data_IF_593868616419
#
_entry.id   IF_593868616419
#
_cell.length_a   1.000
_cell.length_b   1.000
_cell.length_c   1.000
_cell.angle_alpha   90.00
_cell.angle_beta   90.00
_cell.angle_gamma   90.00
#
_symmetry.space_group_name_H-M   'P 1'
#
loop_
_entity.id
_entity.type
_entity.pdbx_description
1 polymer ?
#
# COMPACT_ATOMS: atom_id res chain seq x y z
N UNK A 1 -17.27 -28.67 -3.23
CA UNK A 1 -16.47 -27.91 -3.52
C UNK A 1 -16.97 -26.48 -2.68
N UNK A 2 -16.29 -25.81 -1.75
CA UNK A 2 -16.30 -24.28 -1.31
C UNK A 2 -16.92 -23.53 -2.87
N UNK A 3 -17.84 -22.66 -2.94
CA UNK A 3 -18.08 -21.28 -3.94
C UNK A 3 -16.90 -20.32 -2.80
N UNK A 4 -16.61 -20.10 -4.34
CA UNK A 4 -15.65 -18.99 -3.45
C UNK A 4 -16.24 -18.01 -4.31
N UNK A 5 -16.57 -16.77 -3.88
CA UNK A 5 -17.00 -15.35 -4.04
C UNK A 5 -16.04 -14.59 -5.08
N UNK A 6 -16.22 -13.44 -5.72
CA UNK A 6 -15.28 -13.40 -6.67
C UNK A 6 -14.00 -12.42 -5.35
N UNK A 7 -14.41 -11.66 -4.84
CA UNK A 7 -12.74 -11.11 -3.37
C UNK A 7 -12.51 -12.64 -2.87
N UNK A 8 -13.18 -13.04 -2.93
CA UNK A 8 -12.14 -14.53 -2.21
C UNK A 8 -11.19 -15.06 -3.20
N UNK A 9 -11.61 -14.89 -4.45
CA UNK A 9 -10.52 -15.45 -5.29
C UNK A 9 -9.58 -14.88 -6.47
N UNK A 10 -8.83 -14.05 -5.10
CA UNK A 10 -8.08 -12.83 -5.50
C UNK A 10 -6.48 -13.59 -5.23
N UNK A 11 -5.30 -13.14 -6.28
CA UNK A 11 -4.48 -13.74 -6.40
C UNK A 11 -2.56 -12.29 -6.19
N UNK A 12 -1.56 -12.70 -5.74
CA UNK A 12 -0.76 -11.65 -6.05
C UNK A 12 0.31 -12.24 -6.60
N UNK A 13 0.39 -10.87 -7.80
CA UNK A 13 2.06 -11.62 -8.73
C UNK A 13 2.62 -10.33 -8.72
N UNK A 14 3.84 -10.65 -9.20
CA UNK A 14 4.75 -9.37 -9.41
C UNK A 14 4.22 -8.56 -10.95
N UNK A 15 4.35 -7.04 -10.21
CA UNK A 15 4.08 -5.67 -11.19
C UNK A 15 4.61 -6.67 -13.07
N UNK A 16 3.60 -6.35 -13.94
CA UNK A 16 3.64 -6.70 -15.05
C UNK A 16 3.66 -5.27 -15.69
N UNK A 17 4.22 -5.52 -17.26
CA UNK A 17 3.83 -3.68 -17.67
C UNK A 17 2.70 -3.69 -17.75
N UNK A 18 1.44 -4.33 -18.37
CA UNK A 18 0.56 -4.58 -18.46
C UNK A 18 -0.31 -3.76 -17.96
N UNK A 19 -0.15 -3.85 -16.16
CA UNK A 19 -0.31 -3.53 -15.21
C UNK A 19 -0.66 -2.79 -14.64
N UNK A 20 0.48 -1.58 -15.36
CA UNK A 20 0.89 -0.55 -14.99
C UNK A 20 -0.27 0.61 -14.89
N UNK A 21 -0.91 1.00 -15.68
CA UNK A 21 -2.38 1.76 -15.77
C UNK A 21 -2.76 2.01 -14.94
N UNK A 22 -3.26 0.21 -14.30
CA UNK A 22 -4.36 0.64 -13.74
C UNK A 22 -3.92 0.55 -12.44
N UNK A 23 -2.70 0.34 -11.87
CA UNK A 23 -1.51 0.18 -10.77
C UNK A 23 -1.70 1.63 -10.81
N UNK A 24 -1.26 3.04 -11.88
CA UNK A 24 -1.35 3.90 -11.60
C UNK A 24 -2.66 4.80 -10.76
N UNK A 25 -3.54 4.24 -11.17
CA UNK A 25 -4.85 4.63 -11.16
C UNK A 25 -5.35 4.67 -9.76
N UNK A 26 -5.38 3.52 -9.48
CA UNK A 26 -5.39 2.99 -7.81
C UNK A 26 -4.75 4.15 -7.21
N UNK A 27 -2.83 4.25 -7.32
CA UNK A 27 -2.37 5.17 -6.79
C UNK A 27 -3.19 6.19 -6.27
N UNK A 28 -3.34 6.85 -7.88
CA UNK A 28 -3.94 8.75 -7.50
C UNK A 28 -5.27 8.77 -7.30
N UNK A 29 -6.01 7.32 -7.28
CA UNK A 29 -7.33 7.61 -6.39
C UNK A 29 -7.44 7.33 -5.27
N UNK A 30 -6.78 6.56 -5.11
CA UNK A 30 -6.60 6.05 -2.98
C UNK A 30 -5.94 7.00 -2.33
N UNK A 31 -4.55 7.75 -3.18
CA UNK A 31 -4.52 8.91 -2.26
C UNK A 31 -5.04 10.14 -2.22
N UNK A 32 -5.91 10.26 -3.40
CA UNK A 32 -6.94 11.52 -3.38
C UNK A 32 -7.91 11.81 -1.97
N UNK A 33 -8.40 10.07 -2.23
CA UNK A 33 -9.23 9.69 -0.96
C UNK A 33 -8.81 9.84 0.24
N UNK A 34 -7.66 9.40 0.42
CA UNK A 34 -7.06 8.76 1.96
C UNK A 34 -6.41 10.18 2.23
N UNK A 35 -5.88 10.95 1.92
CA UNK A 35 -5.03 12.24 1.58
C UNK A 35 -6.03 13.40 1.80
N UNK A 36 -6.81 13.84 2.00
CA UNK A 36 -7.46 14.87 1.06
C UNK A 36 -6.90 16.31 1.99
N UNK A 37 -6.28 15.81 3.03
CA UNK A 37 -5.47 17.27 3.86
C UNK A 37 -4.06 17.71 2.93
N UNK A 38 -4.13 16.93 1.67
CA UNK A 38 -2.82 17.37 0.91
C UNK A 38 -3.44 17.67 -0.68
N UNK A 39 -3.04 18.73 -1.16
CA UNK A 39 -3.43 19.19 -1.99
C UNK A 39 -3.70 18.22 -3.33
N UNK A 40 -4.82 18.41 -3.89
CA UNK A 40 -4.75 17.12 -5.32
C UNK A 40 -3.67 17.57 -6.24
N UNK A 41 -3.10 18.59 -6.37
CA UNK A 41 -2.03 18.86 -7.40
C UNK A 41 -0.43 17.87 -6.93
N UNK A 42 -0.39 18.00 -5.53
CA UNK A 42 0.54 17.62 -5.37
C UNK A 42 0.75 15.89 -6.10
N UNK A 43 -0.12 15.47 -5.64
CA UNK A 43 -0.30 13.64 -6.38
C UNK A 43 -0.48 13.79 -7.78
N UNK A 44 -1.13 15.03 -8.17
CA UNK A 44 -1.45 14.30 -9.76
C UNK A 44 0.10 15.00 -10.52
N UNK A 45 0.60 16.54 -9.82
CA UNK A 45 2.14 16.03 -10.40
C UNK A 45 3.44 14.95 -10.33
N UNK A 46 3.28 14.09 -8.94
CA UNK A 46 3.60 13.23 -8.82
C UNK A 46 3.58 11.99 -9.25
N UNK A 47 2.61 11.97 -10.73
CA UNK A 47 2.60 10.68 -10.98
C UNK A 47 3.16 10.68 -12.00
N UNK A 48 4.22 11.28 -12.85
CA UNK A 48 5.23 11.25 -14.11
C UNK A 48 5.92 10.35 -13.34
N UNK A 49 6.39 10.75 -11.77
CA UNK A 49 7.66 10.48 -11.21
C UNK A 49 7.28 8.64 -10.88
N UNK A 50 6.13 8.70 -10.28
CA UNK A 50 5.83 6.76 -9.94
C UNK A 50 5.19 6.34 -10.89
N UNK A 51 4.93 6.67 -12.23
CA UNK A 51 4.90 6.26 -13.43
C UNK A 51 6.42 5.49 -13.78
N UNK A 52 7.14 6.39 -13.80
CA UNK A 52 8.93 5.62 -14.02
C UNK A 52 9.53 4.88 -13.20
N UNK A 53 8.89 5.04 -11.87
CA UNK A 53 10.06 4.45 -10.61
C UNK A 53 9.44 3.37 -10.94
N UNK A 54 7.85 2.94 -10.67
CA UNK A 54 7.23 1.64 -10.45
C UNK A 54 7.73 0.10 -11.28
N UNK A 55 8.12 0.30 -12.74
CA UNK A 55 8.68 -0.49 -13.30
C UNK A 55 10.17 -0.87 -13.03
N UNK A 56 10.75 -0.16 -12.00
CA UNK A 56 12.37 -0.40 -11.54
C UNK A 56 12.21 -0.64 -9.77
N UNK A 57 11.14 -0.85 -9.10
CA UNK A 57 10.91 -1.30 -7.94
C UNK A 57 10.07 -2.43 -7.69
N UNK A 58 10.28 -3.15 -6.67
CA UNK A 58 9.78 -3.87 -5.77
C UNK A 58 8.63 -4.17 -5.65
N UNK A 59 7.44 -4.54 -6.34
CA UNK A 59 6.03 -3.95 -6.18
C UNK A 59 5.27 -5.58 -6.73
N UNK A 60 4.16 -5.77 -5.95
CA UNK A 60 3.76 -6.76 -5.75
C UNK A 60 1.78 -5.97 -6.37
N UNK A 61 1.24 -6.69 -7.23
CA UNK A 61 -0.26 -6.48 -7.51
C UNK A 61 -0.92 -7.64 -7.10
N UNK A 62 -2.72 -7.20 -6.93
CA UNK A 62 -3.65 -8.11 -6.51
C UNK A 62 -4.53 -8.25 -7.31
N UNK A 63 -4.81 -9.47 -8.04
CA UNK A 63 -5.79 -9.82 -9.22
C UNK A 63 -6.69 -10.37 -8.81
N UNK A 64 -8.20 -10.12 -8.76
CA UNK A 64 -9.23 -10.31 -9.22
C UNK A 64 -10.21 -10.54 -9.67
N UNK A 65 -10.46 -11.48 -10.55
CA UNK A 65 -11.79 -11.64 -11.39
C UNK A 65 -10.90 -10.98 -13.25
N UNK A 66 -9.84 -11.16 -12.96
CA UNK A 66 -8.99 -10.62 -14.39
C UNK A 66 -8.58 -9.13 -14.16
N UNK A 67 -8.58 -8.35 -13.08
CA UNK A 67 -8.61 -7.29 -13.00
C UNK A 67 -7.83 -6.88 -11.81
N UNK A 68 -7.05 -5.85 -11.48
CA UNK A 68 -5.96 -5.03 -10.60
C UNK A 68 -6.82 -4.46 -9.86
N UNK A 69 -6.75 -5.07 -8.79
CA UNK A 69 -7.70 -3.99 -7.26
C UNK A 69 -6.63 -4.19 -6.19
N UNK A 70 -5.25 -3.85 -5.98
CA UNK A 70 -4.65 -3.36 -5.04
C UNK A 70 -2.90 -3.42 -5.33
N UNK A 71 -2.79 -3.12 -4.70
CA UNK A 71 -0.75 -3.25 -5.13
C UNK A 71 0.21 -2.33 -4.22
N UNK A 72 1.27 -2.86 -3.69
CA UNK A 72 2.49 -2.44 -2.58
C UNK A 72 3.66 -2.65 -3.18
N UNK A 73 4.30 -1.86 -2.86
CA UNK A 73 5.77 -1.43 -3.39
C UNK A 73 6.67 -1.50 -1.68
N UNK A 74 7.95 -2.04 -2.10
CA UNK A 74 9.00 -2.16 -0.96
C UNK A 74 10.54 -1.56 -1.49
N UNK A 75 10.73 -1.47 -0.50
CA UNK A 75 12.22 -0.89 -0.80
C UNK A 75 13.06 -1.80 0.25
N UNK A 76 14.08 -2.88 0.41
CA UNK A 76 14.67 -3.00 0.98
C UNK A 76 13.89 -3.37 2.69
N UNK A 77 12.91 -3.56 2.49
CA UNK A 77 11.82 -3.83 3.83
C UNK A 77 11.30 -2.76 4.19
N UNK A 78 11.49 -1.45 3.75
CA UNK A 78 10.56 -0.60 3.74
C UNK A 78 9.62 -0.60 2.87
N UNK A 79 8.07 -0.38 3.62
CA UNK A 79 6.82 -0.32 2.73
C UNK A 79 6.13 0.75 2.03
N UNK A 80 6.64 1.32 0.70
CA UNK A 80 6.07 2.56 0.17
C UNK A 80 4.57 2.96 0.47
N UNK A 81 3.86 1.89 0.25
CA UNK A 81 2.49 1.75 0.41
C UNK A 81 1.74 0.76 0.05
N UNK A 82 0.32 0.73 0.80
CA UNK A 82 -0.67 -0.55 -0.16
C UNK A 82 -1.39 0.43 -0.82
N UNK A 83 -2.34 -0.09 -1.40
CA UNK A 83 -3.03 0.98 -2.31
C UNK A 83 -4.17 -0.46 -2.38
N UNK A 84 -5.65 0.19 -2.69
CA UNK A 84 -6.74 -0.85 -2.70
C UNK A 84 -7.60 0.06 -3.45
N UNK A 85 -7.81 -0.65 -4.55
CA UNK A 85 -9.28 -0.12 -5.14
C UNK A 85 -10.21 0.12 -3.77
N UNK A 86 -10.90 1.35 -4.46
CA UNK A 86 -12.15 2.02 -3.25
C UNK A 86 -13.06 0.60 -3.13
N UNK A 87 -13.98 0.50 -4.72
CA UNK A 87 -15.00 -0.71 -3.96
C UNK A 87 -14.27 -2.14 -3.49
N UNK A 88 -13.01 -2.57 -3.34
CA UNK A 88 -12.29 -3.71 -3.22
C UNK A 88 -12.03 -3.42 -1.65
N UNK A 89 -11.98 -2.34 -1.15
CA UNK A 89 -11.57 -2.33 0.65
C UNK A 89 -12.63 -2.77 1.30
N UNK A 90 -11.78 -3.01 2.58
CA UNK A 90 -12.51 -3.90 3.30
C UNK A 90 -12.51 -5.57 3.15
N UNK A 91 -12.11 -5.98 1.98
CA UNK A 91 -11.86 -7.41 2.10
C UNK A 91 -10.79 -8.57 1.59
N UNK A 92 -10.11 -7.81 2.45
CA UNK A 92 -8.56 -8.53 3.38
C UNK A 92 -7.36 -8.70 1.71
N UNK A 93 -7.84 -7.42 0.85
CA UNK A 93 -6.28 -7.31 -0.16
C UNK A 93 -5.34 -6.86 0.61
N UNK A 94 -5.15 -5.25 1.33
CA UNK A 94 -4.48 -4.66 1.50
C UNK A 94 -3.52 -6.04 3.13
N UNK A 95 -4.54 -6.84 3.09
CA UNK A 95 -3.31 -7.89 4.29
C UNK A 95 -3.03 -8.90 3.49
N UNK A 96 -3.41 -9.40 2.50
CA UNK A 96 -2.93 -10.30 1.84
C UNK A 96 -1.32 -9.69 0.88
N UNK A 97 -1.50 -8.37 0.48
CA UNK A 97 0.01 -7.91 -0.07
C UNK A 97 0.52 -7.89 1.34
N UNK A 98 0.24 -7.22 2.35
CA UNK A 98 0.91 -7.59 3.53
C UNK A 98 2.05 -8.46 3.78
N UNK A 99 0.33 -9.58 4.12
CA UNK A 99 1.59 -11.16 4.35
C UNK A 99 2.51 -11.32 3.59
N UNK A 100 2.12 -10.79 2.59
CA UNK A 100 3.21 -11.34 1.41
C UNK A 100 4.55 -10.91 1.56
N UNK A 101 4.56 -9.53 2.46
CA UNK A 101 5.68 -8.84 2.77
C UNK A 101 6.50 -9.42 3.73
N UNK A 102 5.67 -10.14 5.11
CA UNK A 102 5.64 -10.67 6.17
C UNK A 102 6.38 -12.03 5.80
N UNK A 103 6.25 -12.65 5.23
CA UNK A 103 6.86 -14.13 4.33
C UNK A 103 8.43 -13.83 4.12
N UNK A 104 8.36 -12.49 3.66
CA UNK A 104 9.61 -12.13 2.63
C UNK A 104 11.00 -11.33 3.76
N UNK A 105 10.42 -10.83 4.14
CA UNK A 105 11.18 -9.45 4.92
C UNK A 105 10.89 -10.09 7.04
N UNK A 106 11.72 -10.18 7.48
CA UNK A 106 11.59 -10.23 8.92
C UNK A 106 11.45 -8.90 9.91
N UNK A 107 11.61 -8.41 9.45
CA UNK A 107 11.46 -6.84 9.35
C UNK A 107 10.69 -5.49 8.36
N UNK A 108 9.78 -4.98 9.04
CA UNK A 108 9.26 -4.33 7.94
C UNK A 108 8.90 -3.22 8.44
N UNK A 109 9.07 -2.02 7.73
CA UNK A 109 8.93 -0.58 8.20
C UNK A 109 7.77 0.27 7.54
N UNK A 110 7.49 1.47 7.86
CA UNK A 110 6.45 2.29 6.98
C UNK A 110 6.42 3.60 7.72
N UNK A 111 6.00 4.32 6.49
CA UNK A 111 5.55 5.99 6.91
C UNK A 111 3.89 5.78 7.06
N UNK A 112 3.42 6.39 7.81
CA UNK A 112 1.85 6.50 7.75
C UNK A 112 1.22 7.61 7.75
N UNK A 113 0.91 8.85 7.05
CA UNK A 113 0.22 10.26 7.72
C UNK A 113 -0.66 10.12 8.96
N UNK A 114 -0.24 11.14 10.50
CA UNK A 114 -1.21 11.29 11.49
C UNK A 114 -2.60 11.08 11.25
N UNK A 115 -2.59 12.14 10.43
CA UNK A 115 -4.43 12.28 9.71
C UNK A 115 -5.43 11.21 9.60
N UNK A 116 -4.29 9.86 8.62
CA UNK A 116 -5.17 8.80 8.15
C UNK A 116 -5.25 7.58 9.14
N UNK A 117 -6.45 7.98 9.67
CA UNK A 117 -6.45 7.05 10.64
C UNK A 117 -7.14 6.01 10.33
N UNK A 118 -7.63 5.45 9.71
CA UNK A 118 -8.16 4.17 8.73
C UNK A 118 -6.80 3.20 8.96
N UNK A 119 -5.34 3.93 8.07
CA UNK A 119 -4.38 3.17 7.75
C UNK A 119 -3.96 2.76 9.00
N UNK A 120 -3.13 4.16 10.42
CA UNK A 120 -2.90 3.74 10.87
C UNK A 120 -3.63 2.95 11.70
N UNK A 121 -5.22 2.73 11.87
CA UNK A 121 -5.24 1.68 12.47
C UNK A 121 -5.22 0.39 11.88
N UNK A 122 -5.46 0.21 10.76
CA UNK A 122 -4.74 -0.93 9.87
C UNK A 122 -3.98 -1.92 10.53
N UNK A 123 -2.50 -0.31 10.26
CA UNK A 123 -1.09 -0.95 10.48
C UNK A 123 -1.41 -2.04 12.09
N UNK A 124 -1.67 -0.68 12.91
CA UNK A 124 -2.01 -1.45 14.24
C UNK A 124 -2.71 -2.54 14.32
N UNK A 125 -3.82 -2.60 13.94
CA UNK A 125 -3.95 -3.79 13.89
C UNK A 125 -3.22 -5.23 13.41
N UNK A 126 -2.33 -5.04 12.73
CA UNK A 126 -1.68 -5.94 11.50
C UNK A 126 -0.66 -6.05 12.30
N UNK A 127 0.20 -5.75 13.68
CA UNK A 127 1.00 -6.15 14.44
C UNK A 127 2.17 -4.73 14.29
N UNK A 128 1.90 -3.86 13.87
CA UNK A 128 3.07 -2.64 14.01
C UNK A 128 3.24 -1.66 14.77
N UNK A 129 4.22 -0.93 15.07
CA UNK A 129 4.09 -0.26 16.38
C UNK A 129 4.82 0.97 15.92
N UNK A 130 4.33 1.58 16.21
CA UNK A 130 4.87 3.36 16.35
C UNK A 130 6.23 3.48 16.74
N UNK A 131 7.11 3.53 16.34
CA UNK A 131 8.56 3.97 16.45
C UNK A 131 8.50 5.73 16.43
N UNK A 132 8.00 6.15 15.73
CA UNK A 132 8.46 7.98 16.27
C UNK A 132 7.51 8.63 15.33
N UNK A 133 7.18 9.90 15.95
CA UNK A 133 6.30 11.22 15.14
C UNK A 133 7.40 12.00 14.12
N UNK A 134 7.07 12.23 12.82
CA UNK A 134 8.11 12.88 12.27
C UNK A 134 7.20 13.67 11.05
N UNK A 135 7.61 15.04 10.94
CA UNK A 135 7.56 15.66 9.87
C UNK A 135 7.95 15.28 8.37
N UNK A 136 6.98 15.61 7.52
CA UNK A 136 7.01 15.42 6.18
C UNK A 136 7.60 16.44 5.35
N UNK A 137 9.06 16.71 5.31
CA UNK A 137 9.77 18.05 5.28
C UNK A 137 9.10 18.48 3.37
N UNK A 138 8.45 17.86 2.89
CA UNK A 138 7.79 18.37 1.22
C UNK A 138 6.29 18.52 1.47
N UNK A 139 5.45 17.98 2.03
CA UNK A 139 4.36 18.28 2.35
C UNK A 139 4.18 18.73 3.86
N UNK A 140 4.86 19.09 4.59
CA UNK A 140 4.34 19.17 6.18
C UNK A 140 3.65 19.29 7.06
N UNK A 141 3.32 17.62 6.29
CA UNK A 141 2.27 16.91 7.42
C UNK A 141 2.70 15.77 8.44
N UNK A 142 2.39 15.46 9.86
CA UNK A 142 3.25 14.79 10.34
C UNK A 142 2.46 13.42 9.93
N UNK A 143 3.64 12.40 10.18
CA UNK A 143 3.28 11.02 10.58
C UNK A 143 4.23 10.10 10.96
N UNK A 144 4.07 8.61 10.98
CA UNK A 144 4.75 7.91 12.33
C UNK A 144 5.40 7.26 11.23
N UNK A 145 6.47 7.04 11.88
CA UNK A 145 7.42 5.70 11.52
C UNK A 145 6.85 4.87 12.36
N UNK A 146 6.79 3.36 11.64
CA UNK A 146 6.32 2.40 12.35
C UNK A 146 7.26 1.36 11.93
N UNK A 147 6.95 0.36 12.38
CA UNK A 147 7.78 -1.02 12.52
C UNK A 147 6.99 -2.18 12.90
N UNK A 148 7.21 -3.38 12.25
CA UNK A 148 6.52 -4.84 12.06
C UNK A 148 7.84 -5.39 12.56
N UNK A 149 7.76 -7.15 13.11
CA UNK A 149 9.27 -7.65 13.47
C UNK A 149 8.12 -8.92 13.62
N UNK A 150 8.71 -9.64 12.35
CA UNK A 150 7.92 -11.25 12.61
C UNK A 150 8.91 -12.20 13.58
N UNK A 151 10.65 -11.87 14.26
CA UNK A 151 11.41 -12.15 15.17
C UNK A 151 10.25 -12.49 16.45
N UNK A 152 10.23 -13.56 16.73
CA UNK A 152 10.01 -13.36 18.26
C UNK A 152 10.75 -13.43 19.44
N UNK A 153 10.90 -12.90 20.51
CA UNK A 153 11.29 -12.75 21.59
C UNK A 153 11.24 -13.82 22.89
#
# INVERSE_FOLDING_TARGET
MSAQTGWDAFATHALREEDLPAVLEIWLSANLQAHDFIPEKYWRENLPMVRQMLPQAQVLVCEAEGKIVGFSGIDNGHIEGIFVDAPMRSRGIGKALLNEWKRRFPILTLCVYEKNKSALAFYLREGFSKVRLQQDEVTGEMGYMMQWSGVKQ
#
